data_IF_875831416500
#
_entry.id   IF_875831416500
#
_cell.length_a   1.000
_cell.length_b   1.000
_cell.length_c   1.000
_cell.angle_alpha   90.00
_cell.angle_beta   90.00
_cell.angle_gamma   90.00
#
_symmetry.space_group_name_H-M   'P 1'
#
loop_
_entity.id
_entity.type
_entity.pdbx_description
1 polymer ?
#
# COMPACT_ATOMS: atom_id res chain seq x y z
N UNK A 1 -14.72 4.50 32.34
CA UNK A 1 -13.57 5.00 31.54
C UNK A 1 -13.34 4.49 30.31
N UNK A 2 -12.95 5.41 29.49
CA UNK A 2 -12.98 4.86 28.21
C UNK A 2 -11.34 4.92 27.90
N UNK A 3 -10.71 3.50 27.22
CA UNK A 3 -9.92 2.98 26.70
C UNK A 3 -9.48 3.82 25.69
N UNK A 4 -9.18 4.88 25.64
CA UNK A 4 -8.06 5.17 23.90
C UNK A 4 -7.43 4.53 23.48
N UNK A 5 -8.29 3.65 22.57
CA UNK A 5 -7.26 2.32 22.36
C UNK A 5 -6.34 3.35 21.44
N UNK A 6 -5.37 4.04 21.79
CA UNK A 6 -3.95 4.81 20.82
C UNK A 6 -3.61 3.98 19.66
N UNK A 7 -4.41 4.78 18.58
CA UNK A 7 -3.63 4.04 17.20
C UNK A 7 -2.16 4.09 17.35
N UNK A 8 -1.58 2.80 17.11
CA UNK A 8 0.10 3.07 17.36
C UNK A 8 0.17 3.27 15.57
N UNK A 9 0.61 4.46 15.59
CA UNK A 9 1.60 4.36 14.01
C UNK A 9 2.76 4.45 14.27
N UNK A 10 3.64 3.86 13.60
CA UNK A 10 4.55 3.88 13.27
C UNK A 10 5.84 4.54 14.19
N UNK A 11 6.80 4.46 14.51
CA UNK A 11 7.73 5.07 15.57
C UNK A 11 8.96 5.87 14.79
N UNK A 12 8.91 7.15 15.27
CA UNK A 12 9.95 7.75 15.09
C UNK A 12 11.19 8.08 15.89
N UNK A 13 12.48 7.94 15.49
CA UNK A 13 13.51 8.13 16.01
C UNK A 13 14.03 9.35 15.76
N UNK A 14 14.85 10.07 16.85
CA UNK A 14 15.30 11.49 16.65
C UNK A 14 16.55 11.35 17.09
N UNK A 15 17.44 11.45 16.32
CA UNK A 15 19.21 11.53 16.26
C UNK A 15 19.71 13.04 16.59
N UNK A 16 20.68 13.60 17.14
CA UNK A 16 21.23 14.45 17.37
C UNK A 16 21.00 15.87 17.13
N UNK A 17 19.46 15.94 16.96
CA UNK A 17 19.22 17.47 16.84
C UNK A 17 19.42 18.17 18.19
N UNK A 18 19.55 19.58 18.04
CA UNK A 18 19.54 20.36 18.81
C UNK A 18 18.59 20.58 19.74
N UNK A 19 18.72 21.08 21.10
CA UNK A 19 17.31 21.34 21.79
C UNK A 19 16.41 22.33 21.56
N UNK A 20 16.46 22.78 20.53
CA UNK A 20 15.49 23.51 19.79
C UNK A 20 14.49 22.80 18.57
N UNK A 21 15.37 22.39 17.61
CA UNK A 21 15.34 21.61 16.93
C UNK A 21 14.32 20.53 17.43
N UNK A 22 14.51 19.93 18.45
CA UNK A 22 13.89 18.91 19.06
C UNK A 22 12.69 18.91 19.76
N UNK A 23 12.49 20.30 20.13
CA UNK A 23 11.22 20.43 20.41
C UNK A 23 10.52 20.85 19.52
N UNK A 24 9.87 21.34 18.59
CA UNK A 24 9.57 21.28 16.97
C UNK A 24 9.21 19.63 16.63
N UNK A 25 10.45 19.24 16.53
CA UNK A 25 10.09 18.20 16.11
C UNK A 25 9.34 16.78 17.14
N UNK A 26 9.45 17.04 18.21
CA UNK A 26 8.14 16.67 19.02
C UNK A 26 6.95 17.06 19.26
N UNK A 27 6.71 18.54 18.72
CA UNK A 27 5.31 18.83 18.62
C UNK A 27 5.00 18.30 16.98
N UNK A 28 5.67 18.64 15.91
CA UNK A 28 5.26 17.93 14.55
C UNK A 28 5.00 16.27 15.02
N UNK A 29 6.02 15.58 16.14
CA UNK A 29 5.36 13.91 16.14
C UNK A 29 3.58 13.97 16.88
N UNK A 30 4.05 15.08 17.53
CA UNK A 30 2.48 14.78 18.44
C UNK A 30 1.18 15.59 17.52
N UNK A 31 1.63 16.16 16.61
CA UNK A 31 0.22 16.64 15.51
C UNK A 31 0.29 15.45 14.32
N UNK A 32 1.53 14.73 14.28
CA UNK A 32 1.23 13.66 13.05
C UNK A 32 0.95 12.97 13.87
N UNK A 33 0.51 12.46 15.08
CA UNK A 33 -0.21 11.15 15.85
C UNK A 33 0.81 9.99 15.97
N UNK A 34 2.36 10.53 15.75
CA UNK A 34 3.18 9.72 15.54
C UNK A 34 3.96 9.45 17.27
N UNK A 35 4.61 8.67 17.23
CA UNK A 35 5.01 8.15 18.27
C UNK A 35 6.93 8.36 17.95
N UNK A 36 7.81 9.10 19.66
CA UNK A 36 9.22 8.68 19.14
C UNK A 36 9.76 7.12 20.18
N UNK A 37 10.50 7.10 19.31
CA UNK A 37 11.13 5.61 19.84
C UNK A 37 12.74 6.13 19.76
N UNK A 38 13.53 5.17 20.82
CA UNK A 38 15.00 5.36 21.63
C UNK A 38 16.02 4.70 20.33
N UNK A 39 15.54 3.77 19.70
CA UNK A 39 16.29 3.06 18.86
C UNK A 39 16.52 3.14 17.39
N UNK A 40 16.71 3.76 16.49
CA UNK A 40 16.95 3.99 15.27
C UNK A 40 16.55 2.99 14.19
N UNK A 41 16.97 2.14 14.50
CA UNK A 41 16.95 1.10 14.01
C UNK A 41 15.51 0.41 13.40
N UNK A 42 15.00 0.45 14.10
CA UNK A 42 13.34 -0.17 14.36
C UNK A 42 12.66 1.15 13.69
N UNK A 43 13.11 2.55 14.02
CA UNK A 43 12.30 3.42 13.20
C UNK A 43 11.72 3.54 12.04
N UNK A 44 10.34 3.91 11.97
CA UNK A 44 9.86 4.13 10.42
C UNK A 44 10.37 4.60 9.68
N UNK A 45 11.17 6.03 10.42
CA UNK A 45 11.36 7.35 10.27
C UNK A 45 12.22 7.77 10.94
N UNK A 46 14.10 8.56 10.49
CA UNK A 46 15.12 8.92 11.64
C UNK A 46 14.78 10.69 11.34
N UNK A 47 14.65 11.38 11.92
CA UNK A 47 14.49 12.42 11.96
C UNK A 47 16.30 13.24 12.67
N UNK A 48 17.20 13.29 11.63
CA UNK A 48 18.49 13.51 12.05
C UNK A 48 19.60 14.71 11.81
N UNK A 49 19.81 15.44 12.91
CA UNK A 49 21.23 16.62 12.50
C UNK A 49 21.20 16.33 11.21
N UNK A 50 21.98 17.30 10.33
CA UNK A 50 22.93 16.90 9.58
C UNK A 50 24.36 16.78 10.42
N UNK A 51 24.79 15.89 9.40
CA UNK A 51 26.12 14.53 9.69
C UNK A 51 25.93 13.95 11.11
N UNK A 52 24.58 13.85 11.70
CA UNK A 52 24.69 12.74 12.90
C UNK A 52 24.69 11.24 11.90
N UNK A 53 25.01 10.46 12.67
CA UNK A 53 25.33 8.89 12.39
C UNK A 53 23.97 7.95 12.22
N UNK A 54 23.40 7.94 10.86
CA UNK A 54 22.16 6.90 10.76
C UNK A 54 22.40 5.73 10.47
N UNK A 55 21.15 4.61 10.25
CA UNK A 55 21.23 3.37 10.12
C UNK A 55 20.91 3.53 8.70
N UNK A 56 21.42 2.93 7.55
CA UNK A 56 21.85 2.92 6.38
C UNK A 56 20.52 2.61 5.75
N UNK A 57 19.60 1.95 6.19
CA UNK A 57 18.14 0.81 5.72
C UNK A 57 17.12 1.38 5.83
N UNK A 58 17.20 2.93 6.57
CA UNK A 58 16.13 3.32 7.27
C UNK A 58 15.72 5.01 7.21
N UNK A 59 14.47 5.30 6.42
CA UNK A 59 14.30 6.13 5.57
C UNK A 59 14.88 7.54 6.85
N UNK A 60 15.66 8.56 6.21
CA UNK A 60 15.93 9.52 7.50
C UNK A 60 15.50 10.88 6.33
N UNK A 61 15.34 11.68 7.00
CA UNK A 61 15.24 13.24 7.40
C UNK A 61 15.97 14.16 7.86
N UNK A 62 16.71 14.73 7.19
CA UNK A 62 17.93 16.18 7.99
C UNK A 62 17.60 17.25 8.11
N UNK A 63 17.27 17.18 9.57
CA UNK A 63 16.85 18.14 10.39
C UNK A 63 17.32 19.30 10.76
N UNK A 64 16.97 20.94 10.48
CA UNK A 64 17.88 21.84 10.77
C UNK A 64 18.98 22.44 9.92
N UNK A 65 19.73 23.26 10.27
CA UNK A 65 20.16 24.25 9.05
C UNK A 65 21.35 24.01 8.24
N UNK A 66 21.17 23.41 7.14
CA UNK A 66 22.02 22.76 6.02
C UNK A 66 21.19 21.32 5.80
N UNK A 67 20.04 20.93 6.09
CA UNK A 67 19.05 19.99 6.46
C UNK A 67 18.29 20.42 5.17
N UNK A 68 17.32 18.76 5.41
CA UNK A 68 16.79 18.94 3.99
C UNK A 68 15.12 19.96 4.19
N UNK A 69 15.22 19.80 5.89
CA UNK A 69 13.38 20.56 6.42
C UNK A 69 14.34 21.78 7.98
N UNK A 70 14.10 22.83 7.36
CA UNK A 70 15.05 23.78 8.58
C UNK A 70 13.62 24.34 9.22
N UNK A 71 13.71 24.07 10.57
CA UNK A 71 12.66 24.63 11.61
C UNK A 71 13.12 25.88 12.23
N UNK A 72 11.73 26.48 12.24
CA UNK A 72 10.66 26.40 12.16
C UNK A 72 9.81 26.33 11.12
N UNK A 73 10.40 27.02 9.91
CA UNK A 73 9.98 27.40 8.72
C UNK A 73 9.02 26.31 8.23
N UNK A 74 10.01 25.04 7.91
CA UNK A 74 8.97 24.20 7.20
C UNK A 74 8.28 22.49 8.08
N UNK A 75 8.03 22.99 9.21
CA UNK A 75 6.86 22.45 10.23
C UNK A 75 5.87 21.68 9.73
N UNK A 76 5.29 22.03 8.93
CA UNK A 76 4.50 21.46 8.02
C UNK A 76 4.76 20.51 6.96
N UNK A 77 5.91 20.82 6.74
CA UNK A 77 6.46 19.83 5.67
C UNK A 77 6.78 18.44 6.66
N UNK A 78 7.61 19.01 7.91
CA UNK A 78 7.75 17.48 8.52
C UNK A 78 6.90 16.94 9.55
N UNK A 79 5.62 17.78 9.32
CA UNK A 79 4.44 16.91 9.93
C UNK A 79 3.77 16.07 8.94
N UNK A 80 3.98 16.55 7.46
CA UNK A 80 3.27 15.25 6.65
C UNK A 80 4.76 14.20 5.97
N UNK A 81 5.63 14.79 6.54
CA UNK A 81 6.38 13.91 6.02
C UNK A 81 6.43 12.68 7.12
N UNK A 82 6.53 13.04 8.62
CA UNK A 82 6.33 11.92 9.42
C UNK A 82 4.63 11.03 9.66
N UNK A 83 4.30 11.85 9.16
CA UNK A 83 2.47 11.06 8.83
C UNK A 83 2.88 10.29 7.66
N UNK A 84 3.43 10.76 6.82
CA UNK A 84 3.22 9.55 5.95
C UNK A 84 4.44 8.45 6.27
N UNK A 85 5.70 8.53 6.59
CA UNK A 85 6.34 7.92 7.60
C UNK A 85 5.47 6.27 8.46
N UNK A 86 4.99 7.22 9.34
CA UNK A 86 4.10 6.47 10.30
C UNK A 86 2.77 5.73 9.91
N UNK A 87 2.68 6.08 8.60
CA UNK A 87 1.19 5.46 8.12
C UNK A 87 1.92 4.34 7.03
N UNK A 88 3.01 4.47 6.24
CA UNK A 88 3.64 3.19 6.07
C UNK A 88 4.14 2.00 6.62
N UNK A 89 4.84 2.42 7.90
CA UNK A 89 5.05 1.72 8.93
C UNK A 89 3.83 1.10 9.50
N UNK A 90 2.37 1.21 9.33
CA UNK A 90 1.63 0.64 10.26
C UNK A 90 1.13 -0.42 9.58
N UNK A 91 1.23 -0.39 8.24
CA UNK A 91 0.71 -1.05 7.04
C UNK A 91 1.29 -2.73 7.12
N UNK A 92 0.66 -3.43 7.21
CA UNK A 92 0.96 -5.16 7.89
C UNK A 92 1.53 -5.56 6.04
N UNK A 93 0.74 -5.09 5.13
CA UNK A 93 1.06 -5.59 3.83
C UNK A 93 1.19 -4.58 2.74
N UNK A 94 1.01 -5.16 1.81
CA UNK A 94 0.95 -4.36 0.10
C UNK A 94 -0.32 -3.85 0.03
N UNK A 95 -0.23 -2.98 -0.62
CA UNK A 95 -1.39 -2.27 -1.09
C UNK A 95 -1.78 -2.23 -2.85
N UNK A 96 -2.59 -3.34 -3.26
CA UNK A 96 -2.85 -3.84 -4.42
C UNK A 96 -4.17 -3.01 -5.49
N UNK A 97 -4.05 -2.39 -6.10
CA UNK A 97 -5.10 -1.45 -6.93
C UNK A 97 -5.04 -2.92 -8.75
N UNK A 98 -7.09 -3.17 -8.83
CA UNK A 98 -7.27 -3.72 -10.16
C UNK A 98 -7.96 -2.67 -10.53
N UNK A 99 -7.95 -3.01 -12.02
CA UNK A 99 -8.74 -1.67 -12.51
C UNK A 99 -8.43 -2.64 -14.14
N UNK A 100 -10.11 -2.24 -14.83
CA UNK A 100 -10.52 -2.51 -15.98
C UNK A 100 -10.02 -1.44 -16.99
N UNK A 101 -9.18 -1.74 -18.56
CA UNK A 101 -9.30 -0.43 -19.07
C UNK A 101 -10.55 -0.06 -19.93
N UNK A 102 -11.58 -1.42 -20.07
CA UNK A 102 -13.12 -1.60 -20.26
C UNK A 102 -13.80 -2.09 -19.84
N UNK A 103 -15.02 -2.22 -19.70
CA UNK A 103 -15.85 -2.70 -18.73
C UNK A 103 -16.16 -3.82 -19.12
N UNK A 104 -16.77 -4.79 -18.01
CA UNK A 104 -17.15 -6.35 -18.28
C UNK A 104 -15.95 -6.91 -18.59
N UNK A 105 -14.56 -6.29 -18.12
CA UNK A 105 -13.24 -7.18 -18.76
C UNK A 105 -12.71 -7.98 -16.91
N UNK A 106 -13.98 -8.31 -16.56
CA UNK A 106 -13.90 -9.16 -15.05
C UNK A 106 -13.05 -8.54 -13.65
N UNK A 107 -13.04 -7.32 -13.64
CA UNK A 107 -12.00 -6.79 -12.28
C UNK A 107 -12.13 -7.37 -11.35
N UNK A 108 -13.77 -7.06 -10.78
CA UNK A 108 -14.01 -7.92 -9.31
C UNK A 108 -13.85 -9.75 -9.21
N UNK A 109 -14.11 -10.09 -10.41
CA UNK A 109 -13.72 -11.05 -10.97
C UNK A 109 -12.12 -11.81 -10.46
N UNK A 110 -11.32 -11.25 -10.97
CA UNK A 110 -9.89 -11.19 -10.32
C UNK A 110 -9.59 -10.48 -9.20
N UNK A 111 -10.28 -9.76 -8.30
CA UNK A 111 -10.36 -9.28 -7.30
C UNK A 111 -10.86 -10.62 -6.17
N UNK A 112 -11.99 -10.95 -6.86
CA UNK A 112 -12.02 -12.11 -5.94
C UNK A 112 -11.31 -13.21 -5.73
N UNK A 113 -10.77 -13.71 -6.69
CA UNK A 113 -9.73 -14.95 -6.99
C UNK A 113 -8.22 -14.54 -6.24
N UNK A 114 -7.85 -13.30 -6.03
CA UNK A 114 -6.95 -12.53 -5.41
C UNK A 114 -7.38 -13.00 -4.13
N UNK A 115 -8.32 -11.78 -3.34
CA UNK A 115 -8.36 -11.99 -2.01
C UNK A 115 -8.74 -13.23 -1.33
N UNK A 116 -9.40 -14.58 -2.11
CA UNK A 116 -9.22 -15.87 -1.69
C UNK A 116 -8.28 -16.48 -1.64
N UNK A 117 -7.75 -16.57 -2.36
CA UNK A 117 -6.02 -17.03 -2.07
C UNK A 117 -4.94 -16.18 -1.25
N UNK A 118 -5.19 -14.70 -0.83
CA UNK A 118 -4.78 -14.67 -0.08
C UNK A 118 -5.48 -15.26 1.33
N UNK A 119 -6.24 -15.48 1.81
CA UNK A 119 -7.07 -15.67 2.72
C UNK A 119 -7.00 -17.50 3.82
N UNK A 120 -6.29 -18.28 2.41
CA UNK A 120 -6.07 -19.81 2.62
C UNK A 120 -4.47 -19.81 2.54
N UNK A 121 -4.04 -19.21 2.20
CA UNK A 121 -2.65 -19.42 2.53
C UNK A 121 -1.72 -17.82 2.66
N UNK A 122 -1.52 -17.24 3.50
CA UNK A 122 -0.97 -16.22 4.13
C UNK A 122 0.71 -16.06 3.78
N UNK A 123 0.39 -15.62 2.02
CA UNK A 123 1.65 -16.08 1.40
C UNK A 123 2.67 -14.51 1.37
N UNK A 124 1.78 -13.69 2.48
CA UNK A 124 2.64 -12.45 2.65
C UNK A 124 3.35 -12.47 3.61
N UNK A 125 3.39 -13.56 5.01
CA UNK A 125 3.97 -13.87 5.88
C UNK A 125 5.62 -14.73 5.37
N UNK A 126 5.76 -14.88 4.19
CA UNK A 126 6.71 -15.78 3.21
C UNK A 126 7.52 -14.73 2.69
N UNK A 127 7.05 -13.55 2.25
CA UNK A 127 7.95 -12.92 1.32
C UNK A 127 8.50 -12.04 2.71
N UNK A 128 7.71 -11.47 3.79
CA UNK A 128 8.78 -10.99 5.12
C UNK A 128 9.67 -11.82 5.61
N UNK A 129 9.47 -13.33 5.49
CA UNK A 129 11.06 -14.12 6.15
C UNK A 129 11.53 -14.36 4.91
N UNK A 130 11.18 -14.13 3.59
CA UNK A 130 12.11 -14.16 2.50
C UNK A 130 13.46 -13.16 2.40
N UNK A 131 12.83 -12.14 2.94
CA UNK A 131 13.51 -10.48 2.57
C UNK A 131 14.35 -10.65 4.19
N UNK A 132 14.25 -11.50 4.95
CA UNK A 132 14.78 -11.58 6.20
C UNK A 132 16.11 -12.74 6.32
N UNK A 133 15.92 -13.20 5.25
CA UNK A 133 16.64 -14.27 4.68
C UNK A 133 18.43 -14.10 3.68
N UNK A 134 17.30 -12.63 3.05
CA UNK A 134 18.40 -12.69 1.76
C UNK A 134 19.14 -11.36 2.26
N UNK A 135 18.65 -10.67 3.31
CA UNK A 135 20.06 -9.36 3.74
C UNK A 135 20.75 -10.28 4.97
N UNK A 136 22.05 -10.18 4.55
CA UNK A 136 22.97 -11.09 5.50
C UNK A 136 22.70 -10.47 6.99
N UNK A 137 21.89 -10.33 7.97
CA UNK A 137 22.09 -9.81 9.49
C UNK A 137 23.49 -10.57 9.88
N UNK A 138 24.27 -9.68 10.02
CA UNK A 138 25.74 -9.83 10.51
C UNK A 138 25.38 -10.69 12.14
N UNK A 139 25.32 -11.83 12.37
CA UNK A 139 24.49 -11.98 13.76
C UNK A 139 26.40 -11.63 14.45
N UNK A 140 26.17 -11.05 15.52
CA UNK A 140 27.47 -11.03 16.27
C UNK A 140 27.64 -12.87 17.11
N UNK A 141 28.60 -12.99 17.23
CA UNK A 141 28.86 -14.64 17.43
C UNK A 141 28.32 -14.77 18.46
N UNK A 142 27.87 -15.83 18.78
CA UNK A 142 27.54 -16.29 20.32
C UNK A 142 28.50 -16.95 21.16
N UNK A 143 28.63 -16.10 22.25
CA UNK A 143 29.12 -16.25 23.58
C UNK A 143 28.58 -17.45 24.05
N UNK A 144 29.41 -18.14 24.37
CA UNK A 144 28.80 -19.20 25.08
C UNK A 144 28.92 -19.09 26.91
N UNK A 145 27.79 -19.52 27.08
CA UNK A 145 27.51 -19.71 28.71
C UNK A 145 26.70 -20.72 28.97
N UNK A 146 27.16 -21.66 29.22
CA UNK A 146 26.77 -22.96 29.91
C UNK A 146 26.17 -22.53 31.19
N UNK A 147 24.71 -22.26 31.41
CA UNK A 147 24.33 -22.43 32.62
C UNK A 147 23.38 -23.69 32.29
N UNK A 148 23.01 -25.01 33.24
CA UNK A 148 21.24 -25.90 33.43
C UNK A 148 20.77 -25.03 33.92
N UNK A 149 19.62 -24.67 33.97
CA UNK A 149 18.62 -24.77 34.72
C UNK A 149 17.20 -25.32 34.06
N UNK A 150 16.87 -26.41 34.60
CA UNK A 150 15.40 -26.98 34.72
C UNK A 150 14.20 -26.29 35.11
N UNK A 151 13.56 -25.91 34.68
CA UNK A 151 12.11 -25.45 35.26
C UNK A 151 10.96 -24.96 33.95
N UNK A 152 10.04 -26.21 34.77
CA UNK A 152 9.14 -26.56 34.25
C UNK A 152 8.06 -24.92 34.02
N UNK A 153 6.97 -24.96 32.61
CA UNK A 153 6.06 -23.71 32.81
C UNK A 153 5.76 -23.90 31.35
N UNK A 154 5.52 -24.58 30.37
CA UNK A 154 5.37 -24.99 29.01
C UNK A 154 3.94 -24.77 28.91
N UNK A 155 2.66 -24.34 29.32
CA UNK A 155 1.19 -24.06 29.30
C UNK A 155 0.86 -22.82 29.32
N UNK A 156 0.62 -21.50 28.17
CA UNK A 156 0.03 -20.65 27.89
C UNK A 156 0.39 -19.57 26.49
N UNK A 157 1.44 -20.22 25.62
CA UNK A 157 2.08 -19.46 24.89
C UNK A 157 1.78 -19.67 23.18
N UNK A 158 0.11 -20.18 23.50
CA UNK A 158 -0.52 -20.71 22.53
C UNK A 158 -1.24 -19.74 21.84
N UNK A 159 -1.98 -18.68 22.72
CA UNK A 159 -2.90 -17.97 22.40
C UNK A 159 -2.02 -16.87 21.54
N UNK A 160 -1.34 -16.05 21.47
CA UNK A 160 -0.27 -14.97 21.15
C UNK A 160 -0.12 -15.20 19.80
N UNK A 161 -0.33 -16.67 19.26
CA UNK A 161 0.05 -17.16 17.79
C UNK A 161 -1.00 -16.61 16.93
N UNK A 162 -1.86 -16.65 17.25
CA UNK A 162 -3.16 -16.82 16.83
C UNK A 162 -3.91 -15.47 16.04
N UNK A 163 -3.64 -14.76 16.94
CA UNK A 163 -3.77 -13.54 16.55
C UNK A 163 -3.28 -12.81 15.02
N UNK A 164 -1.70 -12.95 15.56
CA UNK A 164 -1.12 -12.54 14.40
C UNK A 164 -1.37 -13.37 12.80
N UNK A 165 -1.96 -14.37 13.12
CA UNK A 165 -2.16 -15.03 11.75
C UNK A 165 -3.61 -14.16 10.92
N UNK A 166 -4.22 -13.25 11.94
CA UNK A 166 -5.90 -13.11 11.23
C UNK A 166 -5.07 -11.80 10.73
N UNK A 167 -4.30 -11.19 11.09
CA UNK A 167 -3.68 -9.87 10.39
C UNK A 167 -2.81 -9.67 8.96
N UNK A 168 -3.23 -11.28 8.42
CA UNK A 168 -2.03 -11.23 7.28
C UNK A 168 -3.16 -11.52 6.16
N UNK A 169 -4.60 -11.37 6.33
CA UNK A 169 -5.31 -11.67 5.59
C UNK A 169 -5.99 -10.22 4.70
N UNK A 170 -5.70 -10.18 3.87
CA UNK A 170 -6.16 -9.04 2.95
C UNK A 170 -7.60 -8.61 2.49
N UNK A 171 -7.92 -7.16 3.00
CA UNK A 171 -8.81 -7.14 2.79
C UNK A 171 -9.33 -6.25 1.93
N UNK A 172 -10.70 -6.28 1.00
CA UNK A 172 -11.16 -6.29 -0.29
C UNK A 172 -12.09 -4.45 -0.12
N UNK A 173 -11.14 -3.55 -0.51
CA UNK A 173 -12.16 -2.34 -0.77
C UNK A 173 -12.50 -2.08 -2.23
N UNK A 174 -14.32 -2.19 -2.27
CA UNK A 174 -15.20 -2.16 -3.28
C UNK A 174 -15.18 -0.49 -3.99
N UNK A 175 -14.06 0.21 -4.37
CA UNK A 175 -14.15 1.17 -5.28
C UNK A 175 -14.09 2.00 -6.74
N UNK A 176 -15.40 0.50 -7.14
CA UNK A 176 -15.76 0.34 -8.63
C UNK A 176 -17.12 1.68 -8.57
N UNK A 177 -17.57 1.86 -7.30
CA UNK A 177 -19.08 2.33 -7.83
C UNK A 177 -20.63 1.30 -8.18
N UNK A 178 -20.01 0.67 -8.27
CA UNK A 178 -21.04 -1.01 -9.08
C UNK A 178 -22.07 -1.55 -7.51
N UNK A 179 -23.11 -0.98 -7.40
CA UNK A 179 -23.68 -1.91 -6.78
C UNK A 179 -24.67 -3.87 -7.71
N UNK A 180 -24.63 -4.68 -6.79
CA UNK A 180 -24.18 -5.14 -6.33
C UNK A 180 -22.28 -5.27 -5.82
N UNK A 181 -21.74 -4.72 -7.16
CA UNK A 181 -19.89 -4.50 -6.78
C UNK A 181 -19.20 -5.90 -6.79
N UNK A 182 -18.40 -6.01 -5.52
CA UNK A 182 -18.12 -7.16 -4.83
C UNK A 182 -19.26 -7.94 -4.32
N UNK A 183 -19.98 -7.47 -3.45
CA UNK A 183 -20.90 -8.36 -2.94
C UNK A 183 -21.37 -9.09 -4.08
N UNK A 184 -21.91 -10.04 -3.95
CA UNK A 184 -23.35 -10.45 -4.52
C UNK A 184 -24.39 -10.46 -4.18
N UNK A 185 -25.85 -10.88 -4.93
CA UNK A 185 -27.34 -10.17 -4.73
C UNK A 185 -27.42 -11.28 -3.12
N UNK A 186 -26.93 -12.12 -2.68
CA UNK A 186 -27.06 -12.61 -2.00
C UNK A 186 -26.34 -12.37 -0.45
N UNK A 187 -25.64 -11.41 -0.39
CA UNK A 187 -24.74 -10.64 0.29
C UNK A 187 -24.96 -9.63 1.08
N UNK A 188 -25.88 -9.14 0.97
CA UNK A 188 -26.59 -7.71 1.07
C UNK A 188 -26.97 -7.78 2.47
N UNK A 189 -27.47 -9.13 3.28
CA UNK A 189 -27.97 -9.14 4.93
C UNK A 189 -26.89 -9.89 5.88
N UNK A 190 -25.48 -9.56 4.90
CA UNK A 190 -24.46 -10.40 6.18
C UNK A 190 -24.33 -8.78 6.57
N UNK A 191 -23.82 -9.16 8.04
CA UNK A 191 -23.79 -8.18 9.08
C UNK A 191 -22.42 -7.30 8.60
N UNK A 192 -21.99 -6.18 8.87
CA UNK A 192 -21.16 -5.50 8.79
C UNK A 192 -21.05 -4.09 8.51
N UNK A 193 -20.02 -2.86 8.29
CA UNK A 193 -19.79 -1.56 8.27
C UNK A 193 -19.88 -1.82 6.45
N UNK A 194 -21.02 -0.74 6.13
CA UNK A 194 -21.00 -0.49 4.35
C UNK A 194 -20.05 0.51 3.96
N UNK A 195 -20.74 0.73 2.75
CA UNK A 195 -19.98 2.56 2.77
C UNK A 195 -20.82 3.61 3.38
N UNK A 196 -22.23 3.58 2.76
CA UNK A 196 -23.10 4.22 3.55
C UNK A 196 -22.87 4.45 5.00
N UNK A 197 -22.42 3.52 5.55
CA UNK A 197 -22.54 3.88 7.19
C UNK A 197 -21.27 4.62 7.66
N UNK A 198 -20.35 5.16 6.83
CA UNK A 198 -19.29 5.78 6.66
C UNK A 198 -19.49 7.27 6.37
N UNK A 199 -18.59 8.23 7.25
CA UNK A 199 -18.81 9.81 6.77
C UNK A 199 -17.71 10.24 6.30
N UNK A 200 -18.53 10.96 5.01
CA UNK A 200 -17.08 11.57 4.07
C UNK A 200 -16.48 12.52 4.49
N UNK A 201 -17.02 13.18 5.72
CA UNK A 201 -16.20 14.07 6.45
C UNK A 201 -14.88 13.96 7.15
N UNK A 202 -14.57 12.33 7.33
CA UNK A 202 -13.44 12.03 8.36
C UNK A 202 -12.26 11.45 7.35
N UNK A 203 -11.11 12.16 7.89
CA UNK A 203 -9.79 11.95 7.06
C UNK A 203 -9.26 10.45 8.00
N UNK A 204 -9.80 10.18 9.00
CA UNK A 204 -9.45 8.45 8.63
C UNK A 204 -10.34 7.94 10.19
N UNK A 205 -10.80 6.46 10.32
CA UNK A 205 -11.52 6.20 10.58
C UNK A 205 -10.87 5.30 11.86
N UNK A 206 -11.97 4.60 12.50
CA UNK A 206 -10.88 3.80 13.53
C UNK A 206 -10.32 2.61 13.00
N UNK A 207 -9.24 1.93 13.68
CA UNK A 207 -8.41 0.80 13.61
C UNK A 207 -9.56 -0.47 12.92
N UNK A 208 -10.43 -0.24 13.99
CA UNK A 208 -11.05 -1.30 14.69
C UNK A 208 -12.53 -0.99 13.26
N UNK A 209 -11.83 -0.83 12.13
CA UNK A 209 -12.88 -0.43 10.86
C UNK A 209 -12.63 -2.07 10.67
N UNK A 210 -11.65 -2.74 10.16
CA UNK A 210 -11.15 -3.63 9.89
C UNK A 210 -12.02 -5.22 10.24
N UNK A 211 -12.07 -4.94 11.51
CA UNK A 211 -12.79 -5.38 12.31
C UNK A 211 -14.59 -5.63 12.08
N UNK A 212 -14.91 -4.95 11.45
CA UNK A 212 -16.24 -4.35 11.40
C UNK A 212 -16.88 -4.84 10.35
N UNK A 213 -16.09 -5.17 9.23
CA UNK A 213 -16.41 -5.10 8.01
C UNK A 213 -17.04 -6.38 7.75
N UNK A 214 -18.44 -6.82 6.90
CA UNK A 214 -18.69 -8.02 6.57
C UNK A 214 -17.59 -9.25 5.66
N UNK A 215 -17.92 -10.55 6.44
CA UNK A 215 -16.81 -11.62 5.61
C UNK A 215 -17.41 -12.26 4.25
N UNK A 216 -16.82 -11.57 3.25
CA UNK A 216 -17.88 -12.14 2.11
C UNK A 216 -17.23 -13.47 1.28
N UNK A 217 -17.63 -14.62 1.42
CA UNK A 217 -16.56 -15.53 0.61
C UNK A 217 -15.50 -15.80 1.47
N UNK A 218 -15.19 -15.62 2.82
CA UNK A 218 -14.19 -15.60 3.34
C UNK A 218 -13.45 -14.80 3.29
N UNK A 219 -13.40 -13.40 2.99
CA UNK A 219 -12.61 -12.10 3.47
C UNK A 219 -13.53 -11.13 3.74
N UNK A 220 -13.02 -10.24 4.32
CA UNK A 220 -13.31 -8.82 4.94
C UNK A 220 -13.28 -8.07 3.63
N UNK A 221 -14.79 -7.22 3.49
CA UNK A 221 -14.77 -6.30 2.33
C UNK A 221 -15.28 -5.06 3.11
N UNK A 222 -14.68 -4.22 2.41
CA UNK A 222 -15.41 -3.04 2.36
C UNK A 222 -16.24 -2.47 1.23
N UNK A 223 -17.84 -2.81 1.30
CA UNK A 223 -18.86 -2.47 0.11
C UNK A 223 -19.74 -1.94 0.02
N UNK A 224 -20.70 -1.44 -1.34
CA UNK A 224 -22.04 -0.95 -1.40
C UNK A 224 -22.39 -2.09 -0.80
N UNK A 225 -24.35 -1.09 -0.63
CA UNK A 225 -25.33 -2.21 -0.57
C UNK A 225 -26.48 -1.20 -1.18
N UNK A 226 -27.46 -1.76 -1.15
CA UNK A 226 -29.05 -1.06 -1.55
C UNK A 226 -28.57 0.67 -1.53
N UNK A 227 -27.91 0.85 -0.26
CA UNK A 227 -28.01 2.39 -0.20
C UNK A 227 -26.55 3.17 -0.89
N UNK A 228 -26.47 2.13 -1.80
CA UNK A 228 -25.14 3.20 -2.39
C UNK A 228 -23.90 2.45 -2.37
N UNK A 229 -22.66 2.55 -3.24
CA UNK A 229 -21.51 2.31 -3.27
C UNK A 229 -20.47 3.32 -3.34
N UNK A 230 -19.18 3.30 -3.38
CA UNK A 230 -18.08 4.10 -3.23
C UNK A 230 -17.50 3.92 -4.71
N UNK A 231 -16.81 5.46 -5.36
CA UNK A 231 -16.16 4.87 -6.73
C UNK A 231 -15.09 5.98 -6.36
N UNK A 232 -13.94 5.57 -7.13
CA UNK A 232 -12.53 5.92 -6.61
C UNK A 232 -12.37 7.44 -6.35
N UNK A 233 -13.14 8.12 -6.70
CA UNK A 233 -13.16 10.06 -6.13
C UNK A 233 -13.96 9.84 -4.97
N UNK A 234 -14.59 9.10 -4.25
CA UNK A 234 -15.26 9.17 -2.72
C UNK A 234 -13.78 9.42 -2.35
N UNK A 235 -13.81 10.31 -1.28
CA UNK A 235 -12.98 10.33 -0.46
C UNK A 235 -13.22 9.16 1.16
N UNK A 236 -14.30 8.79 1.13
CA UNK A 236 -14.42 7.47 2.07
C UNK A 236 -13.21 6.48 1.62
N UNK A 237 -12.78 6.25 0.31
CA UNK A 237 -12.25 5.46 -0.03
C UNK A 237 -10.53 5.73 0.23
N UNK A 238 -10.07 6.61 0.06
CA UNK A 238 -8.87 6.91 0.29
C UNK A 238 -8.84 6.68 2.03
N UNK A 239 -9.68 7.22 2.38
CA UNK A 239 -9.69 7.42 4.24
C UNK A 239 -9.62 6.12 5.02
N UNK A 240 -10.57 5.21 4.64
CA UNK A 240 -10.90 3.53 4.64
C UNK A 240 -9.47 2.96 4.50
N UNK A 241 -8.44 3.20 2.83
CA UNK A 241 -7.58 2.47 2.39
C UNK A 241 -6.66 2.82 3.73
N UNK A 242 -6.55 4.20 4.48
CA UNK A 242 -5.14 4.64 5.53
C UNK A 242 -5.46 3.56 6.46
N UNK A 243 -7.01 4.21 6.82
CA UNK A 243 -6.94 3.03 8.60
C UNK A 243 -6.96 1.78 8.53
N UNK A 244 -7.05 0.95 7.42
CA UNK A 244 -7.36 -0.04 7.44
C UNK A 244 -5.44 -1.05 7.45
N UNK A 245 -4.99 -1.12 8.45
CA UNK A 245 -3.48 -1.70 8.69
C UNK A 245 -3.06 -3.15 7.98
N UNK A 246 -4.36 -3.77 7.46
CA UNK A 246 -4.18 -4.76 6.60
C UNK A 246 -3.51 -5.22 5.18
N UNK A 247 -2.98 -5.70 4.88
CA UNK A 247 -3.00 -6.05 2.84
C UNK A 247 -4.24 -5.58 2.27
N UNK A 248 -4.08 -4.60 1.40
CA UNK A 248 -5.03 -4.17 0.77
C UNK A 248 -5.42 -4.68 -0.58
N UNK A 249 -6.66 -5.01 -1.44
CA UNK A 249 -7.00 -5.36 -2.83
C UNK A 249 -8.17 -4.41 -3.12
N UNK A 250 -7.98 -3.58 -3.78
CA UNK A 250 -8.56 -2.34 -4.18
C UNK A 250 -9.60 -2.56 -5.51
N UNK A 251 -10.56 -2.77 -5.82
CA UNK A 251 -11.36 -2.78 -7.05
C UNK A 251 -11.75 -1.25 -7.16
N UNK A 252 -10.80 -0.77 -8.31
CA UNK A 252 -10.96 0.57 -8.61
C UNK A 252 -12.17 0.65 -9.62
N UNK A 253 -12.86 -0.46 -10.43
CA UNK A 253 -13.41 -0.59 -11.52
C UNK A 253 -12.90 -0.03 -12.76
N UNK A 254 -13.26 1.14 -13.47
CA UNK A 254 -12.75 1.21 -14.48
C UNK A 254 -11.49 1.89 -14.55
N UNK A 255 -10.41 1.92 -14.93
CA UNK A 255 -8.81 3.08 -14.82
C UNK A 255 -9.52 4.11 -16.05
N UNK A 256 -9.46 5.09 -15.35
CA UNK A 256 -9.55 6.43 -15.66
C UNK A 256 -8.66 7.28 -14.44
N UNK A 257 -8.72 8.64 -14.97
CA UNK A 257 -8.04 9.93 -14.32
C UNK A 257 -8.53 9.66 -12.56
N UNK A 258 -9.54 9.09 -11.96
CA UNK A 258 -9.81 9.23 -10.86
C UNK A 258 -9.09 8.17 -9.93
N UNK A 259 -9.21 6.87 -10.67
CA UNK A 259 -8.89 5.69 -10.36
C UNK A 259 -7.18 6.05 -10.19
N UNK A 260 -6.33 6.72 -11.63
CA UNK A 260 -5.13 7.17 -11.14
C UNK A 260 -4.81 7.94 -9.95
N UNK A 261 -5.41 9.19 -9.55
CA UNK A 261 -5.30 9.68 -8.73
C UNK A 261 -5.68 8.80 -7.14
N UNK A 262 -6.46 7.95 -7.23
CA UNK A 262 -6.96 7.35 -5.97
C UNK A 262 -5.52 6.56 -5.77
N UNK A 263 -4.64 5.58 -6.74
CA UNK A 263 -3.64 5.08 -6.69
C UNK A 263 -2.49 5.68 -6.04
N UNK A 264 -2.86 7.20 -6.86
CA UNK A 264 -1.20 7.94 -6.29
C UNK A 264 -1.86 7.95 -4.35
N UNK A 265 -2.63 8.36 -3.84
CA UNK A 265 -3.39 8.95 -2.96
C UNK A 265 -3.06 7.63 -2.26
N UNK A 266 -3.88 7.05 -2.23
CA UNK A 266 -3.47 5.73 -1.43
C UNK A 266 -1.85 5.16 -1.23
N UNK A 267 -0.87 5.09 -1.93
CA UNK A 267 0.20 4.81 -2.74
C UNK A 267 0.37 3.23 -2.71
N UNK A 268 -0.46 3.29 -4.02
CA UNK A 268 -0.47 1.73 -3.90
C UNK A 268 0.87 1.03 -4.67
N UNK A 269 1.13 -0.33 -4.28
CA UNK A 269 2.45 -0.86 -4.40
C UNK A 269 2.65 -0.83 -5.76
N UNK A 270 1.44 -1.81 -6.22
CA UNK A 270 0.99 -1.89 -7.76
C UNK A 270 -0.38 -1.84 -7.77
N UNK A 271 -0.63 -1.94 -9.51
CA UNK A 271 -1.77 -1.48 -10.60
C UNK A 271 -1.38 -2.83 -10.96
N UNK A 272 -2.79 -3.35 -11.22
CA UNK A 272 -3.07 -4.42 -12.30
C UNK A 272 -4.17 -3.79 -13.09
N UNK A 273 -4.10 -3.55 -14.38
CA UNK A 273 -5.03 -3.33 -15.10
C UNK A 273 -5.04 -4.70 -16.08
N UNK A 274 -6.28 -4.61 -16.47
CA UNK A 274 -7.05 -5.90 -17.49
C UNK A 274 -7.92 -4.79 -18.55
N UNK A 275 -7.09 -5.98 -19.70
CA UNK A 275 -7.54 -5.22 -21.05
C UNK A 275 -7.54 -7.24 -22.08
N UNK A 276 -8.80 -6.74 -22.94
CA UNK A 276 -8.66 -7.63 -23.99
C UNK A 276 -7.45 -7.45 -24.64
N UNK A 277 -7.16 -9.13 -25.11
CA UNK A 277 -5.18 -9.25 -25.65
C UNK A 277 -5.89 -8.53 -27.17
N UNK A 278 -6.55 -8.37 -28.09
CA UNK A 278 -6.80 -7.76 -29.13
C UNK A 278 -6.18 -6.48 -29.69
N UNK A 279 -6.09 -6.29 -30.62
CA UNK A 279 -6.06 -4.66 -31.42
C UNK A 279 -7.06 -3.89 -30.66
N UNK A 280 -8.42 -3.80 -30.45
CA UNK A 280 -8.78 -2.65 -29.50
C UNK A 280 -8.54 -2.74 -28.40
N UNK A 281 -7.97 -3.78 -27.06
CA UNK A 281 -7.71 -3.63 -26.15
C UNK A 281 -6.66 -3.07 -26.29
N UNK A 282 -5.43 -3.07 -27.15
CA UNK A 282 -4.14 -2.59 -27.24
C UNK A 282 -4.44 -1.10 -27.69
N UNK A 283 -5.52 -1.06 -28.63
CA UNK A 283 -5.64 0.81 -28.82
C UNK A 283 -6.27 1.35 -27.14
N UNK A 284 -7.17 0.17 -26.56
CA UNK A 284 -7.69 0.95 -25.48
C UNK A 284 -6.76 1.24 -24.33
N UNK A 285 -6.03 0.34 -23.99
CA UNK A 285 -4.75 0.41 -23.26
C UNK A 285 -3.83 1.65 -23.59
N UNK A 286 -3.65 2.35 -24.92
CA UNK A 286 -2.97 3.36 -25.37
C UNK A 286 -3.71 4.55 -25.00
N UNK A 287 -4.94 4.80 -25.23
CA UNK A 287 -6.12 5.98 -24.81
C UNK A 287 -5.86 5.85 -23.56
N UNK A 288 -6.07 5.06 -22.74
CA UNK A 288 -6.19 5.09 -21.42
C UNK A 288 -5.40 5.68 -20.70
N UNK A 289 -4.03 5.22 -20.68
CA UNK A 289 -2.55 5.71 -20.69
C UNK A 289 -2.50 6.97 -20.88
N UNK A 290 -2.45 7.38 -21.98
CA UNK A 290 -2.52 8.72 -22.51
C UNK A 290 -2.83 9.72 -21.77
N UNK A 291 -4.01 9.59 -21.56
CA UNK A 291 -5.50 10.67 -20.52
C UNK A 291 -5.08 10.10 -19.17
N UNK A 292 -4.57 8.95 -18.76
CA UNK A 292 -4.70 8.46 -16.96
C UNK A 292 -3.01 7.49 -16.89
N UNK A 293 -1.87 8.11 -17.20
CA UNK A 293 -0.65 7.73 -16.33
C UNK A 293 -0.79 6.60 -15.59
N UNK A 294 -0.13 6.00 -15.32
CA UNK A 294 -0.30 4.79 -13.96
C UNK A 294 1.38 5.50 -13.27
N UNK A 295 0.69 5.96 -11.79
CA UNK A 295 1.54 6.97 -11.44
C UNK A 295 2.17 6.33 -10.02
N UNK A 296 2.15 4.70 -10.10
CA UNK A 296 2.95 3.55 -9.38
C UNK A 296 3.32 3.01 -10.46
N UNK A 297 4.17 1.46 -9.99
CA UNK A 297 4.14 0.08 -10.85
C UNK A 297 2.63 -0.13 -11.23
N UNK A 298 2.91 -0.30 -13.04
CA UNK A 298 2.07 -1.25 -13.26
C UNK A 298 2.40 -2.38 -14.06
N UNK A 299 1.17 -3.64 -14.28
CA UNK A 299 1.53 -4.91 -15.03
C UNK A 299 0.08 -4.53 -15.60
N UNK A 300 -0.26 -5.38 -17.20
CA UNK A 300 -1.01 -5.88 -17.45
C UNK A 300 -1.47 -7.04 -17.36
N UNK A 301 -2.77 -7.33 -17.10
CA UNK A 301 -2.95 -8.64 -17.34
C UNK A 301 -4.73 -9.21 -18.38
N UNK A 302 -4.35 -9.71 -19.26
CA UNK A 302 -5.13 -9.92 -20.38
C UNK A 302 -5.92 -10.73 -20.28
N UNK A 303 -7.15 -10.61 -20.21
CA UNK A 303 -8.56 -11.62 -20.64
C UNK A 303 -8.60 -12.39 -22.19
N UNK A 304 -8.77 -13.21 -22.22
CA UNK A 304 -9.13 -13.95 -23.61
C UNK A 304 -8.06 -14.76 -24.02
N UNK A 305 -8.03 -15.29 -25.39
CA UNK A 305 -6.91 -16.66 -25.57
C UNK A 305 -5.76 -15.91 -25.82
N UNK A 306 -4.70 -16.60 -25.55
CA UNK A 306 -3.60 -16.41 -25.54
C UNK A 306 -2.82 -16.22 -27.07
N UNK A 307 -3.46 -16.85 -28.13
CA UNK A 307 -2.63 -17.21 -29.13
C UNK A 307 -3.51 -16.05 -30.29
N UNK A 308 -4.08 -15.23 -29.56
CA UNK A 308 -5.37 -14.00 -30.25
C UNK A 308 -4.28 -12.41 -29.31
N UNK A 309 -3.19 -12.40 -29.05
CA UNK A 309 -2.28 -11.32 -28.55
C UNK A 309 -2.38 -10.47 -29.43
N UNK A 310 -2.63 -9.41 -29.36
CA UNK A 310 -2.29 -8.33 -30.39
C UNK A 310 -0.32 -7.72 -30.13
N UNK A 311 0.20 -7.37 -31.21
CA UNK A 311 1.60 -7.23 -31.02
C UNK A 311 1.61 -5.68 -30.80
N UNK A 312 0.89 -5.02 -31.10
CA UNK A 312 0.55 -3.87 -30.48
C UNK A 312 0.35 -3.28 -28.85
N UNK A 313 -0.17 -4.93 -28.27
CA UNK A 313 -0.49 -4.71 -27.28
C UNK A 313 1.39 -4.66 -26.24
N UNK A 314 2.31 -5.05 -26.47
CA UNK A 314 3.31 -5.13 -26.07
C UNK A 314 3.84 -3.65 -25.91
N UNK A 315 3.45 -3.03 -27.08
CA UNK A 315 4.33 -1.69 -27.07
C UNK A 315 3.53 -0.51 -26.54
N UNK A 316 2.62 -1.09 -26.16
CA UNK A 316 2.04 0.25 -25.31
C UNK A 316 1.34 0.16 -23.55
N UNK A 317 1.33 -1.25 -23.83
CA UNK A 317 0.85 -1.93 -22.28
C UNK A 317 2.30 -1.98 -21.25
N UNK A 318 1.75 -1.29 -19.77
CA UNK A 318 2.31 -1.81 -18.84
C UNK A 318 3.37 -3.51 -18.47
N UNK A 319 4.63 -3.19 -18.06
CA UNK A 319 5.09 -4.74 -18.41
C UNK A 319 4.96 -5.04 -16.80
N UNK A 320 5.27 -6.58 -16.42
CA UNK A 320 4.59 -7.39 -17.37
C UNK A 320 3.41 -7.76 -18.05
N UNK A 321 3.12 -8.18 -18.95
CA UNK A 321 2.05 -8.51 -19.18
C UNK A 321 2.04 -9.98 -19.45
N UNK A 322 0.81 -10.02 -18.31
CA UNK A 322 0.13 -11.69 -18.23
C UNK A 322 -0.50 -12.02 -18.45
N UNK A 323 -1.13 -13.30 -18.46
CA UNK A 323 -2.56 -13.70 -19.13
C UNK A 323 -3.46 -13.72 -17.30
N UNK A 324 -4.79 -13.07 -17.67
CA UNK A 324 -5.46 -13.03 -16.61
C UNK A 324 -6.20 -14.54 -16.20
N UNK A 325 -5.68 -14.80 -14.35
CA UNK A 325 -6.07 -16.16 -14.19
C UNK A 325 -7.69 -15.79 -13.84
N UNK A 326 -8.38 -17.01 -14.45
CA UNK A 326 -9.79 -17.12 -13.88
C UNK A 326 -10.23 -18.50 -12.76
N UNK A 327 -8.99 -18.73 -12.35
CA UNK A 327 -8.57 -19.66 -11.44
C UNK A 327 -7.54 -20.12 -10.68
N UNK A 328 -7.65 -20.45 -9.69
CA UNK A 328 -6.03 -21.00 -8.72
C UNK A 328 -5.61 -21.85 -10.42
N UNK A 329 -4.18 -21.41 -10.31
CA UNK A 329 -3.11 -22.04 -11.54
C UNK A 329 -2.04 -21.40 -11.17
N UNK A 330 -1.09 -21.46 -12.04
CA UNK A 330 -0.02 -20.84 -13.23
C UNK A 330 -0.07 -19.78 -13.26
N UNK A 331 -0.90 -19.36 -13.84
CA UNK A 331 -1.58 -18.07 -13.95
C UNK A 331 -1.75 -16.79 -12.82
N UNK A 332 -2.41 -17.55 -11.90
CA UNK A 332 -2.33 -16.54 -10.42
C UNK A 332 -0.78 -16.47 -9.79
N UNK A 333 -0.31 -18.00 -9.83
CA UNK A 333 1.04 -17.81 -9.32
C UNK A 333 2.01 -16.97 -10.01
N UNK A 334 1.80 -16.51 -11.39
CA UNK A 334 2.86 -15.71 -11.89
C UNK A 334 2.08 -14.22 -12.12
N UNK A 335 0.91 -13.57 -11.75
CA UNK A 335 0.19 -12.93 -11.52
C UNK A 335 0.86 -12.16 -10.05
N UNK A 336 1.03 -13.43 -8.94
CA UNK A 336 1.20 -13.20 -7.70
C UNK A 336 2.71 -12.97 -7.50
N UNK A 337 3.78 -13.79 -8.28
CA UNK A 337 5.25 -13.39 -8.22
C UNK A 337 5.27 -12.04 -8.83
N UNK A 338 4.58 -11.10 -9.86
CA UNK A 338 5.11 -9.69 -10.87
C UNK A 338 4.50 -8.98 -10.00
N UNK A 339 3.78 -9.00 -8.96
CA UNK A 339 2.99 -8.23 -8.22
C UNK A 339 4.39 -7.92 -6.98
N UNK A 340 4.63 -8.96 -6.49
CA UNK A 340 5.54 -8.95 -5.39
C UNK A 340 7.28 -8.07 -6.36
N UNK A 341 7.45 -8.50 -7.35
CA UNK A 341 8.51 -7.58 -7.82
C UNK A 341 8.19 -6.33 -7.95
N UNK A 342 6.96 -5.85 -8.32
CA UNK A 342 6.88 -4.71 -8.22
C UNK A 342 7.10 -4.05 -6.72
N UNK A 343 6.19 -4.49 -5.80
CA UNK A 343 6.27 -4.15 -4.18
C UNK A 343 7.66 -3.47 -3.90
N UNK A 344 8.59 -4.71 -4.39
CA UNK A 344 10.17 -4.87 -3.88
C UNK A 344 11.17 -3.42 -4.82
N UNK A 345 10.83 -3.32 -5.99
CA UNK A 345 11.60 -2.38 -6.83
C UNK A 345 10.58 -1.15 -6.22
N UNK A 346 9.53 -0.86 -5.94
CA UNK A 346 9.18 0.59 -5.30
C UNK A 346 9.78 0.56 -3.80
N UNK A 347 9.90 -0.21 -2.95
CA UNK A 347 10.77 -0.12 -2.03
C UNK A 347 11.99 0.32 -1.83
N UNK A 348 12.48 -0.45 -3.02
CA UNK A 348 14.04 -0.08 -2.89
C UNK A 348 14.66 1.34 -3.80
N UNK A 349 13.56 1.69 -5.06
CA UNK A 349 13.98 2.70 -5.82
C UNK A 349 13.41 4.43 -5.05
N UNK A 350 12.60 4.29 -3.79
CA UNK A 350 12.55 5.11 -3.01
C UNK A 350 13.58 5.63 -2.20
N UNK A 351 14.67 4.79 -1.66
CA UNK A 351 15.64 4.91 -1.17
C UNK A 351 16.55 5.58 -1.55
N UNK A 352 16.68 5.75 -2.90
CA UNK A 352 17.72 6.59 -3.99
C UNK A 352 17.17 7.74 -4.42
N UNK A 353 15.71 7.90 -4.33
CA UNK A 353 15.66 9.14 -4.74
C UNK A 353 15.91 10.50 -3.54
N UNK A 354 16.78 10.54 -4.21
CA UNK A 354 17.78 11.63 -3.57
C UNK A 354 16.57 12.84 -4.77
N UNK A 355 16.11 14.05 -3.70
CA UNK A 355 15.70 15.28 -4.43
C UNK A 355 16.55 15.86 -5.26
N UNK A 356 16.93 15.08 -6.37
CA UNK A 356 17.38 16.03 -7.73
C UNK A 356 15.82 16.98 -8.45
N UNK A 357 15.76 17.85 -8.57
CA UNK A 357 14.55 18.37 -8.90
C UNK A 357 14.36 17.94 -10.14
N UNK A 358 13.33 17.34 -10.59
CA UNK A 358 13.01 16.92 -12.03
C UNK A 358 13.41 18.15 -13.06
N UNK A 359 14.34 18.19 -13.83
CA UNK A 359 14.31 18.96 -14.58
C UNK A 359 13.17 18.57 -15.45
N UNK A 360 12.00 20.09 -15.91
CA UNK A 360 11.15 20.01 -16.53
C UNK A 360 11.22 18.98 -17.90
N UNK A 361 10.16 18.07 -17.89
CA UNK A 361 10.42 17.40 -19.20
C UNK A 361 10.76 18.35 -20.58
N UNK A 362 11.38 17.73 -21.39
CA UNK A 362 11.95 18.47 -22.94
C UNK A 362 11.02 19.29 -23.53
N UNK A 363 9.61 18.71 -23.58
CA UNK A 363 8.70 19.28 -24.21
C UNK A 363 8.63 20.68 -23.44
N UNK A 364 8.64 21.03 -22.54
CA UNK A 364 8.45 22.14 -21.85
C UNK A 364 9.44 23.18 -22.39
N UNK A 365 10.64 23.00 -22.62
CA UNK A 365 11.62 23.62 -22.82
C UNK A 365 11.74 23.92 -24.24
N UNK A 366 11.21 22.67 -25.41
CA UNK A 366 10.76 23.09 -26.53
C UNK A 366 9.70 24.15 -26.76
N UNK A 367 8.60 24.12 -26.23
CA UNK A 367 7.65 25.08 -25.90
C UNK A 367 7.64 26.35 -25.77
N UNK A 368 8.68 26.95 -24.79
CA UNK A 368 9.50 28.18 -24.44
C UNK A 368 10.43 28.84 -25.70
N UNK A 369 11.17 28.09 -26.01
CA UNK A 369 11.66 28.50 -27.25
C UNK A 369 11.01 28.29 -28.94
N UNK A 370 9.89 28.11 -28.71
CA UNK A 370 9.30 28.52 -30.09
C UNK A 370 8.94 29.63 -29.75
N UNK A 371 8.44 30.16 -28.65
CA UNK A 371 7.56 32.12 -28.76
C UNK A 371 8.80 32.62 -28.24
N UNK A 372 9.90 32.11 -28.63
CA UNK A 372 11.21 33.66 -28.38
C UNK A 372 11.62 33.62 -30.16
#
# INVERSE_FOLDING_TARGET
MNAIVECVRGPVALVGLTSRDLSYARDALTLAGARACSEPSRAALVLAAPGAPVPALVPCVRVGEGGQVSLPGDTALLVSLIAEASWRSSRSGPVWMVAGIAGGVGVTSLVRLLARSGARRPWWGRVAGWLARVLPVTRPGPGRSLSDDRGSGAEDSCGAQRDSLADDVPVVIDASGSVPGFAGSGDHDLPGVRWADLEASEDSYLPSLRDHLPVIGGVRALVGDCRGGASADDPRVASACRSIGAPLIVDAGRWDARAARLAEVIRADAIILLTHGDIEGAASVAASLAIAPAPVPALTAVVGDRARRSPGLVECAPAPILHAPTRRGRDLRALLRALHACGSASASGRVNASFDEPEGPDWLRALEASHA
#
